data_IF_729982666249
#
_entry.id   IF_729982666249
#
_cell.length_a   1.000
_cell.length_b   1.000
_cell.length_c   1.000
_cell.angle_alpha   90.00
_cell.angle_beta   90.00
_cell.angle_gamma   90.00
#
_symmetry.space_group_name_H-M   'P 1'
#
loop_
_entity.id
_entity.type
_entity.pdbx_description
1 polymer ?
#
# COMPACT_ATOMS: atom_id res chain seq x y z
N UNK A 1 5.42 25.69 -22.53
CA UNK A 1 6.35 25.98 -21.28
C UNK A 1 5.13 26.99 -21.07
N UNK A 2 3.86 25.71 -20.12
CA UNK A 2 2.53 26.56 -19.75
C UNK A 2 3.11 27.88 -18.73
N UNK A 3 4.19 27.82 -17.91
CA UNK A 3 4.56 29.41 -16.79
C UNK A 3 5.80 30.10 -17.49
N UNK A 4 5.93 30.09 -18.57
CA UNK A 4 6.98 30.60 -19.18
C UNK A 4 8.78 30.98 -18.72
N UNK A 5 8.83 29.74 -17.89
CA UNK A 5 9.99 29.57 -17.23
C UNK A 5 10.93 28.43 -18.18
N UNK A 6 12.09 29.01 -18.19
CA UNK A 6 13.03 28.79 -19.01
C UNK A 6 13.40 27.09 -18.34
N UNK A 7 13.53 26.04 -19.47
CA UNK A 7 13.75 24.65 -18.61
C UNK A 7 14.89 24.73 -17.85
N UNK A 8 15.91 25.26 -18.14
CA UNK A 8 17.28 25.15 -17.01
C UNK A 8 17.52 26.13 -16.31
N UNK A 9 16.45 26.72 -15.51
CA UNK A 9 16.14 27.08 -14.32
C UNK A 9 14.74 26.46 -13.38
N UNK A 10 14.83 24.77 -13.97
CA UNK A 10 14.02 24.05 -13.16
C UNK A 10 14.64 22.65 -13.03
N UNK A 11 14.55 22.06 -11.61
CA UNK A 11 15.18 20.67 -11.60
C UNK A 11 14.13 20.34 -10.58
N UNK A 12 13.83 18.62 -11.18
CA UNK A 12 12.89 18.06 -10.76
C UNK A 12 14.02 17.54 -9.37
N UNK A 13 13.40 17.22 -8.56
CA UNK A 13 13.70 16.77 -7.11
C UNK A 13 12.64 15.86 -6.20
N UNK A 14 13.17 14.08 -6.45
CA UNK A 14 11.97 13.58 -5.73
C UNK A 14 12.27 13.46 -4.27
N UNK A 15 10.88 13.30 -3.83
CA UNK A 15 10.78 12.95 -2.12
C UNK A 15 12.05 11.75 -2.24
N UNK A 16 11.96 11.62 -0.51
CA UNK A 16 12.93 10.45 0.12
C UNK A 16 12.77 10.42 1.00
N UNK A 17 12.95 9.42 1.76
CA UNK A 17 12.74 8.95 2.90
C UNK A 17 14.28 8.69 3.68
N UNK A 18 14.36 8.91 5.03
CA UNK A 18 15.61 9.15 5.93
C UNK A 18 16.35 7.83 6.23
N UNK A 19 16.79 6.93 5.93
CA UNK A 19 17.15 5.54 6.56
C UNK A 19 18.08 5.83 7.64
N UNK A 20 18.19 7.21 8.23
CA UNK A 20 19.49 7.03 9.69
C UNK A 20 18.21 6.73 10.60
N UNK A 21 18.94 6.31 11.96
CA UNK A 21 18.43 6.55 13.29
C UNK A 21 16.93 5.41 13.55
N UNK A 22 16.45 4.50 12.66
CA UNK A 22 15.34 3.41 12.77
C UNK A 22 15.91 2.46 13.38
N UNK A 23 15.43 2.01 14.43
CA UNK A 23 15.60 1.08 15.33
C UNK A 23 14.96 -0.08 14.59
N UNK A 24 15.55 -1.38 14.07
CA UNK A 24 15.11 -2.44 14.07
C UNK A 24 13.91 -2.81 14.99
N UNK A 25 12.58 -2.98 14.28
CA UNK A 25 11.25 -3.35 15.56
C UNK A 25 10.83 -4.40 15.26
N UNK A 26 11.50 -5.17 16.34
CA UNK A 26 10.98 -6.75 16.23
C UNK A 26 9.82 -7.06 16.83
N UNK A 27 8.73 -7.14 15.91
CA UNK A 27 6.95 -7.49 16.39
C UNK A 27 7.01 -9.28 16.58
N UNK A 28 6.47 -9.53 17.78
CA UNK A 28 5.89 -10.84 17.49
C UNK A 28 4.23 -11.31 16.74
N UNK A 29 4.50 -11.42 15.88
CA UNK A 29 3.42 -12.26 14.85
C UNK A 29 2.58 -13.11 15.67
N UNK A 30 1.62 -12.58 16.05
CA UNK A 30 0.43 -13.36 16.40
C UNK A 30 -0.46 -14.12 15.51
N UNK A 31 -0.54 -14.25 14.67
CA UNK A 31 -1.00 -14.61 13.19
C UNK A 31 0.31 -15.77 12.07
N UNK A 32 -0.22 -16.50 11.73
CA UNK A 32 0.22 -17.01 10.68
C UNK A 32 -0.14 -16.73 9.18
N UNK A 33 -0.89 -15.90 8.99
CA UNK A 33 -1.53 -15.84 7.42
C UNK A 33 -0.60 -15.13 7.32
N UNK A 34 -0.70 -14.28 5.93
CA UNK A 34 0.58 -13.17 5.44
C UNK A 34 -0.51 -12.17 5.33
N UNK A 35 -0.23 -10.80 5.85
CA UNK A 35 -0.50 -9.73 6.07
C UNK A 35 -0.86 -8.73 4.79
N UNK A 36 -1.56 -8.26 4.17
CA UNK A 36 -1.54 -7.46 2.92
C UNK A 36 -1.98 -5.81 3.90
N UNK A 37 -1.07 -4.86 3.03
CA UNK A 37 -1.37 -3.64 4.06
C UNK A 37 -1.80 -2.62 3.17
N UNK A 38 -2.60 -1.63 3.41
CA UNK A 38 -2.89 -0.58 2.79
C UNK A 38 -2.50 0.49 4.04
N UNK A 39 -1.94 1.44 3.71
CA UNK A 39 -1.91 2.72 4.38
C UNK A 39 -2.11 3.91 3.51
N UNK A 40 -2.24 5.04 3.98
CA UNK A 40 -3.04 6.44 3.54
C UNK A 40 -4.46 6.43 4.47
N UNK A 41 -4.71 7.84 3.44
CA UNK A 41 -6.11 8.76 3.84
C UNK A 41 -7.07 7.39 2.89
N UNK A 42 -8.30 7.75 3.95
CA UNK A 42 -9.45 6.35 3.17
C UNK A 42 -9.91 7.47 2.12
N UNK A 43 -9.79 7.61 1.37
CA UNK A 43 -10.54 9.32 -0.04
C UNK A 43 -10.52 8.33 -1.02
N UNK A 44 -11.63 8.73 -2.26
CA UNK A 44 -11.39 8.40 -3.16
C UNK A 44 -10.40 8.31 -3.95
N UNK A 45 -9.46 9.25 -3.79
CA UNK A 45 -7.76 9.63 -4.54
C UNK A 45 -7.09 8.52 -4.26
N UNK A 46 -7.13 7.68 -3.00
CA UNK A 46 -6.21 6.72 -2.74
C UNK A 46 -7.02 5.03 -2.88
N UNK A 47 -7.92 4.74 -3.91
CA UNK A 47 -8.26 3.91 -4.77
C UNK A 47 -8.64 2.55 -3.55
N UNK A 48 -9.02 2.78 -2.48
CA UNK A 48 -9.18 1.58 -1.17
C UNK A 48 -10.32 0.60 -1.05
N UNK A 49 -11.42 1.17 -2.08
CA UNK A 49 -11.81 0.35 -3.25
C UNK A 49 -11.42 -0.78 -3.68
N UNK A 50 -10.48 -0.55 -4.77
CA UNK A 50 -9.49 -1.25 -5.39
C UNK A 50 -9.05 -2.27 -5.05
N UNK A 51 -8.16 -1.80 -3.41
CA UNK A 51 -7.95 -2.48 -2.75
C UNK A 51 -8.95 -3.73 -1.85
N UNK A 52 -10.25 -3.47 -1.40
CA UNK A 52 -10.91 -4.46 -1.38
C UNK A 52 -11.74 -5.09 -2.56
N UNK A 53 -11.55 -5.18 -3.58
CA UNK A 53 -11.68 -6.13 -4.45
C UNK A 53 -10.97 -7.02 -4.90
N UNK A 54 -10.00 -6.41 -4.71
CA UNK A 54 -8.71 -7.24 -4.67
C UNK A 54 -8.33 -8.33 -3.89
N UNK A 55 -8.64 -7.96 -2.54
CA UNK A 55 -8.75 -8.64 -1.62
C UNK A 55 -9.53 -9.76 -1.60
N UNK A 56 -10.28 -9.70 -2.05
CA UNK A 56 -12.33 -10.51 -1.94
C UNK A 56 -11.62 -11.35 -3.35
N UNK A 57 -11.14 -11.21 -4.47
CA UNK A 57 -10.28 -11.91 -5.05
C UNK A 57 -9.38 -13.10 -4.96
N UNK A 58 -8.53 -12.43 -3.78
CA UNK A 58 -7.20 -13.30 -2.98
C UNK A 58 -7.88 -14.10 -1.96
N UNK A 59 -9.11 -13.90 -1.08
CA UNK A 59 -9.37 -14.77 -0.34
C UNK A 59 -10.00 -15.75 -0.78
N UNK A 60 -10.90 -16.05 -2.26
CA UNK A 60 -11.25 -17.25 -3.22
C UNK A 60 -10.02 -17.81 -3.25
N UNK A 61 -8.80 -17.09 -3.61
CA UNK A 61 -7.77 -18.29 -4.14
C UNK A 61 -6.77 -18.74 -2.48
N UNK A 62 -7.02 -18.58 -1.70
CA UNK A 62 -5.77 -18.39 -0.34
C UNK A 62 -6.46 -18.46 0.95
N UNK A 63 -6.71 -19.31 1.94
CA UNK A 63 -7.42 -19.26 3.07
C UNK A 63 -6.69 -18.48 4.15
N UNK A 64 -5.38 -18.54 4.26
CA UNK A 64 -4.09 -17.88 4.59
C UNK A 64 -3.60 -15.93 4.73
N UNK A 65 -4.36 -15.77 4.49
CA UNK A 65 -4.47 -14.03 3.96
C UNK A 65 -5.40 -13.45 4.66
N UNK A 66 -4.72 -11.95 5.36
CA UNK A 66 -5.64 -10.48 5.90
C UNK A 66 -4.93 -9.38 5.42
N UNK A 67 -6.03 -8.84 5.72
CA UNK A 67 -6.32 -7.50 5.03
C UNK A 67 -5.98 -6.74 6.28
N UNK A 68 -5.14 -5.41 6.38
CA UNK A 68 -4.75 -4.14 6.76
C UNK A 68 -5.30 -3.19 6.13
N UNK A 69 -6.52 -2.25 6.56
CA UNK A 69 -6.79 -0.79 6.23
C UNK A 69 -6.56 -0.03 6.80
N UNK A 70 -5.13 0.93 7.17
CA UNK A 70 -4.56 1.59 7.99
C UNK A 70 -4.88 2.62 7.50
N UNK A 71 -5.64 3.90 8.14
CA UNK A 71 -5.81 4.98 7.81
C UNK A 71 -7.24 5.89 8.52
N UNK A 72 -7.36 7.12 8.29
CA UNK A 72 -8.89 7.46 7.98
C UNK A 72 -9.28 8.40 6.52
N UNK A 73 -10.47 8.74 6.55
CA UNK A 73 -10.95 9.21 5.29
C UNK A 73 -12.63 9.19 5.39
N UNK A 74 -13.38 10.40 4.70
CA UNK A 74 -14.41 9.86 4.37
C UNK A 74 -15.00 9.03 3.84
N UNK A 75 -14.45 8.03 3.15
CA UNK A 75 -14.97 6.51 2.48
C UNK A 75 -14.92 5.58 3.58
N UNK A 76 -13.70 5.70 4.65
CA UNK A 76 -14.20 4.86 5.72
C UNK A 76 -14.86 4.22 6.37
N UNK A 77 -16.19 4.45 6.44
CA UNK A 77 -17.44 4.08 6.73
C UNK A 77 -18.19 2.98 5.27
N UNK A 78 -18.08 3.15 4.18
CA UNK A 78 -18.30 3.17 3.06
C UNK A 78 -17.86 1.53 2.79
N UNK A 79 -16.07 1.70 3.12
CA UNK A 79 -15.26 0.64 3.13
C UNK A 79 -15.63 -0.68 3.75
N UNK A 80 -15.70 -0.18 5.29
CA UNK A 80 -15.95 -1.21 5.99
C UNK A 80 -17.54 -1.66 6.02
N UNK A 81 -18.61 -1.00 4.81
CA UNK A 81 -19.66 -1.55 4.96
C UNK A 81 -20.04 -2.67 3.46
N UNK A 82 -18.71 -2.16 2.74
CA UNK A 82 -18.15 -2.82 1.34
C UNK A 82 -17.73 -4.21 2.16
N UNK A 83 -16.63 -4.04 2.99
CA UNK A 83 -15.98 -5.32 3.04
C UNK A 83 -17.07 -6.40 4.00
N UNK A 84 -18.23 -5.69 4.38
CA UNK A 84 -19.36 -6.70 5.10
C UNK A 84 -20.10 -7.14 4.50
N UNK A 85 -20.42 -6.31 3.02
CA UNK A 85 -21.15 -6.69 1.87
C UNK A 85 -20.77 -8.49 0.89
N UNK A 86 -19.45 -7.65 1.12
CA UNK A 86 -18.68 -8.80 0.57
C UNK A 86 -18.44 -10.36 1.26
N UNK A 87 -18.94 -10.16 2.47
CA UNK A 87 -18.61 -11.19 3.28
C UNK A 87 -16.94 -11.78 4.04
N UNK A 88 -16.48 -10.57 3.93
CA UNK A 88 -15.27 -10.87 4.34
C UNK A 88 -14.33 -10.22 5.16
N UNK A 89 -15.22 -9.78 5.91
CA UNK A 89 -15.38 -9.12 7.28
C UNK A 89 -14.35 -9.58 8.11
N UNK A 90 -14.48 -11.29 8.66
CA UNK A 90 -13.09 -11.67 9.69
C UNK A 90 -11.57 -12.16 8.98
N UNK A 91 -11.76 -11.31 7.28
CA UNK A 91 -10.33 -11.28 7.27
C UNK A 91 -9.56 -10.14 7.28
N UNK A 92 -10.52 -8.93 7.12
CA UNK A 92 -10.31 -7.29 7.12
C UNK A 92 -10.17 -6.73 8.86
N UNK A 93 -8.65 -5.61 8.75
CA UNK A 93 -8.77 -5.44 10.03
C UNK A 93 -8.66 -3.60 9.87
N UNK A 94 -9.64 -2.72 10.01
CA UNK A 94 -9.16 -1.47 10.21
C UNK A 94 -8.90 -1.04 11.41
N UNK A 95 -7.63 -0.27 10.87
CA UNK A 95 -6.90 0.61 12.50
C UNK A 95 -7.36 1.70 12.77
N UNK A 96 -7.76 2.62 11.65
CA UNK A 96 -8.22 4.00 12.37
C UNK A 96 -6.36 4.55 11.55
N UNK A 97 -6.37 5.62 11.95
CA UNK A 97 -5.22 6.44 11.79
C UNK A 97 -3.75 6.26 12.58
N UNK A 98 -3.07 5.79 11.71
CA UNK A 98 -1.97 5.22 12.57
C UNK A 98 -0.85 6.90 12.90
N UNK A 99 0.48 6.41 13.87
CA UNK A 99 1.55 7.39 13.67
C UNK A 99 2.70 6.95 14.39
N UNK A 100 4.06 7.56 13.58
CA UNK A 100 4.95 7.16 14.67
C UNK A 100 5.22 5.77 14.24
N UNK A 101 5.98 5.09 15.52
CA UNK A 101 6.15 3.94 15.74
C UNK A 101 5.21 2.54 15.33
N UNK A 102 3.73 3.64 15.49
CA UNK A 102 2.63 2.54 15.56
C UNK A 102 2.49 1.95 13.76
N UNK A 103 3.25 3.05 12.61
CA UNK A 103 3.21 2.74 11.41
C UNK A 103 4.45 1.84 10.74
N UNK A 104 5.63 2.09 11.60
CA UNK A 104 6.99 1.57 11.90
C UNK A 104 6.54 -0.35 12.12
N UNK A 105 5.50 -0.61 13.23
CA UNK A 105 5.29 -1.70 13.59
C UNK A 105 4.57 -2.47 12.64
N UNK A 106 3.18 -1.76 12.29
CA UNK A 106 2.03 -2.26 10.81
C UNK A 106 3.15 -2.58 9.71
N UNK A 107 3.87 -1.80 9.22
CA UNK A 107 4.76 -2.22 8.12
C UNK A 107 5.74 -3.81 8.83
N UNK A 108 6.48 -4.01 9.87
CA UNK A 108 6.94 -4.65 9.85
C UNK A 108 6.13 -6.37 10.58
N UNK A 109 4.77 -5.83 11.00
CA UNK A 109 3.93 -7.09 10.26
C UNK A 109 3.38 -7.54 8.90
N UNK A 110 3.64 -6.78 8.30
CA UNK A 110 3.26 -6.60 6.90
C UNK A 110 4.16 -7.35 5.80
N UNK A 111 3.52 -8.76 4.98
CA UNK A 111 3.90 -9.20 4.02
C UNK A 111 4.49 -8.88 2.61
N UNK A 112 2.87 -7.66 2.62
CA UNK A 112 2.70 -6.87 1.22
C UNK A 112 2.27 -5.72 1.46
N UNK A 113 3.14 -4.80 1.16
CA UNK A 113 2.22 -3.03 0.79
C UNK A 113 1.55 -3.03 -0.44
N UNK A 114 0.44 -2.21 -0.52
CA UNK A 114 -0.30 -1.70 -1.80
C UNK A 114 -0.84 -0.12 -1.37
N UNK A 115 -0.42 0.59 -2.72
CA UNK A 115 -0.83 1.56 -3.03
C UNK A 115 -1.75 1.75 -4.26
N UNK A 116 -3.31 1.72 -3.91
CA UNK A 116 -3.77 1.54 -5.26
C UNK A 116 -4.35 3.34 -6.10
N UNK A 117 -3.60 4.00 -5.92
CA UNK A 117 -3.75 5.35 -6.19
C UNK A 117 -4.61 5.80 -7.07
N UNK A 118 -5.36 6.20 -7.16
CA UNK A 118 -6.22 6.79 -9.15
C UNK A 118 -5.28 8.02 -9.54
N UNK A 119 -5.00 8.70 -8.26
CA UNK A 119 -3.68 9.65 -8.51
C UNK A 119 -3.09 10.31 -7.15
N UNK A 120 -1.84 9.83 -7.04
CA UNK A 120 -0.81 9.95 -6.55
C UNK A 120 0.67 11.03 -6.62
N UNK A 121 0.51 11.84 -6.46
CA UNK A 121 1.92 12.84 -6.81
C UNK A 121 3.11 12.47 -6.72
N UNK A 122 3.37 11.92 -5.57
CA UNK A 122 4.08 10.85 -5.49
C UNK A 122 4.20 10.15 -4.55
N UNK A 123 3.71 9.86 -2.95
CA UNK A 123 3.42 8.39 -2.52
C UNK A 123 5.12 7.91 -1.65
N UNK A 124 5.18 8.56 -0.23
CA UNK A 124 6.06 8.53 0.21
C UNK A 124 6.21 7.23 1.17
N UNK A 125 4.62 6.91 1.42
CA UNK A 125 4.55 5.03 1.99
C UNK A 125 5.03 3.84 1.25
N UNK A 126 5.21 3.52 -0.28
CA UNK A 126 5.90 2.86 -0.53
C UNK A 126 7.31 2.55 -0.19
N UNK A 127 7.95 3.94 -0.17
CA UNK A 127 9.32 4.29 0.29
C UNK A 127 9.71 3.69 2.12
N UNK A 128 8.74 3.81 2.83
CA UNK A 128 8.87 3.73 3.84
C UNK A 128 8.26 1.87 4.32
N UNK A 129 7.54 1.24 3.68
CA UNK A 129 7.16 0.28 3.02
C UNK A 129 8.47 -0.89 3.15
N UNK A 130 9.27 0.25 1.83
CA UNK A 130 10.97 -1.04 1.67
C UNK A 130 11.72 -0.62 2.07
N UNK A 131 11.82 0.32 3.39
CA UNK A 131 13.07 0.53 4.32
C UNK A 131 12.47 -0.80 5.46
N UNK A 132 11.81 -1.35 5.52
CA UNK A 132 11.13 -2.41 6.62
C UNK A 132 11.51 -3.51 5.17
N UNK A 133 12.08 -3.63 4.42
CA UNK A 133 12.01 -5.13 3.66
C UNK A 133 10.41 -5.52 2.79
N UNK A 134 9.40 -4.50 3.24
CA UNK A 134 7.69 -5.04 2.76
C UNK A 134 7.82 -4.77 1.22
N UNK A 135 7.92 -5.64 0.42
CA UNK A 135 7.38 -5.99 -0.78
C UNK A 135 6.10 -4.78 -1.45
N UNK A 136 6.65 -3.88 -2.10
CA UNK A 136 5.08 -2.55 -2.57
C UNK A 136 5.01 -2.95 -3.63
N UNK A 137 3.36 -2.87 -3.90
CA UNK A 137 2.81 -2.88 -4.83
C UNK A 137 1.72 -1.34 -5.01
N UNK A 138 2.34 -0.62 -6.40
CA UNK A 138 1.34 0.64 -7.02
C UNK A 138 1.29 0.94 -7.79
N UNK A 139 0.45 1.83 -7.74
CA UNK A 139 -0.25 2.10 -9.24
C UNK A 139 0.82 2.82 -10.09
N UNK A 140 0.54 2.71 -11.71
CA UNK A 140 1.33 3.02 -12.49
C UNK A 140 0.89 4.59 -12.47
N UNK A 141 -0.05 4.96 -12.03
CA UNK A 141 -0.46 6.55 -11.94
C UNK A 141 0.23 7.08 -10.78
N UNK A 142 0.92 6.91 -9.92
CA UNK A 142 1.62 7.45 -8.81
C UNK A 142 3.24 8.16 -9.22
N UNK A 143 3.55 9.12 -9.06
CA UNK A 143 4.77 9.82 -9.25
C UNK A 143 6.03 8.80 -8.94
N UNK A 144 5.69 7.78 -7.39
CA UNK A 144 6.95 7.30 -7.14
C UNK A 144 7.33 5.77 -8.04
N UNK A 145 6.08 5.67 -9.03
CA UNK A 145 6.43 4.78 -9.82
C UNK A 145 7.33 5.37 -10.99
N UNK A 146 8.28 6.31 -11.08
CA UNK A 146 8.89 6.83 -11.95
C UNK A 146 10.41 6.35 -11.70
N UNK A 147 10.37 6.65 -9.77
CA UNK A 147 11.50 5.96 -9.78
C UNK A 147 11.70 4.44 -8.81
N UNK A 148 10.83 3.95 -7.98
CA UNK A 148 10.77 2.69 -7.96
C UNK A 148 10.64 1.76 -8.94
N UNK A 149 11.85 1.58 -9.68
CA UNK A 149 12.39 0.11 -10.53
C UNK A 149 11.86 -1.40 -9.58
N UNK A 150 12.03 -1.67 -8.21
CA UNK A 150 11.52 -2.77 -8.42
C UNK A 150 10.05 -3.01 -7.26
N UNK A 151 9.47 -1.52 -7.48
CA UNK A 151 8.34 -1.96 -7.03
C UNK A 151 7.38 -2.90 -8.13
N UNK A 152 6.37 -3.77 -8.41
CA UNK A 152 4.90 -4.33 -8.57
C UNK A 152 4.09 -3.00 -9.11
N UNK A 153 4.03 -2.79 -9.91
CA UNK A 153 3.51 -1.83 -10.53
C UNK A 153 1.95 -2.21 -11.49
N UNK A 154 0.92 -1.87 -11.10
CA UNK A 154 -0.46 -2.34 -12.14
C UNK A 154 -1.06 -0.87 -12.41
N UNK A 155 -1.99 -1.33 -13.20
CA UNK A 155 -3.11 -0.13 -13.27
C UNK A 155 -3.58 0.08 -11.90
N UNK A 156 -4.19 1.12 -11.38
CA UNK A 156 -5.24 0.74 -9.94
C UNK A 156 -6.13 0.41 -10.21
N UNK A 157 -7.31 0.50 -11.69
CA UNK A 157 -8.47 0.21 -12.26
C UNK A 157 -8.47 -1.62 -12.66
N UNK A 158 -7.25 -2.55 -12.68
CA UNK A 158 -7.02 -3.62 -12.65
C UNK A 158 -6.73 -4.40 -11.51
N UNK A 159 -8.03 -4.51 -10.97
CA UNK A 159 -7.81 -5.28 -10.00
C UNK A 159 -7.58 -7.08 -9.92
N UNK A 160 -7.59 -7.69 -11.06
CA UNK A 160 -6.94 -9.01 -11.29
C UNK A 160 -5.53 -8.83 -11.11
N UNK A 161 -4.83 -8.25 -12.02
CA UNK A 161 -3.31 -7.76 -12.19
C UNK A 161 -2.69 -7.11 -10.75
N UNK A 162 -3.48 -6.60 -10.19
CA UNK A 162 -3.28 -6.74 -8.24
C UNK A 162 -3.89 -7.59 -8.07
N UNK A 163 -4.73 -8.54 -8.06
CA UNK A 163 -4.66 -9.56 -7.12
C UNK A 163 -3.16 -10.97 -7.80
N UNK A 164 -2.88 -10.67 -8.85
CA UNK A 164 -2.31 -11.17 -8.71
C UNK A 164 -0.72 -11.46 -8.50
N UNK A 165 -0.79 -10.17 -8.54
CA UNK A 165 0.69 -9.13 -7.63
C UNK A 165 0.62 -9.14 -6.74
N UNK A 166 -0.61 -9.34 -5.73
CA UNK A 166 -0.29 -9.52 -4.32
C UNK A 166 0.08 -11.20 -3.68
N UNK A 167 -0.58 -12.09 -4.94
CA UNK A 167 -0.50 -13.76 -4.66
C UNK A 167 0.99 -13.63 -4.63
N UNK A 168 1.46 -13.17 -5.68
CA UNK A 168 2.79 -13.35 -5.71
C UNK A 168 4.21 -12.43 -5.23
N UNK A 169 3.75 -11.72 -4.80
CA UNK A 169 4.30 -10.63 -3.71
C UNK A 169 5.35 -11.69 -2.88
N UNK A 170 4.87 -11.89 -1.90
CA UNK A 170 5.58 -12.83 -0.35
C UNK A 170 6.52 -13.47 -0.95
N UNK A 171 6.74 -14.01 -2.14
CA UNK A 171 7.83 -14.88 -2.91
C UNK A 171 8.77 -14.10 -3.74
N UNK A 172 8.37 -12.76 -3.99
CA UNK A 172 9.47 -11.90 -3.74
C UNK A 172 10.67 -11.83 -3.53
N UNK A 173 12.57 -12.15 -3.61
CA UNK A 173 13.34 -11.97 -3.03
C UNK A 173 13.35 -10.87 -2.66
N UNK A 174 13.75 -10.78 -1.12
CA UNK A 174 13.90 -9.28 -0.77
C UNK A 174 15.39 -8.77 -1.37
N UNK A 175 15.48 -7.73 -2.28
CA UNK A 175 16.10 -6.68 -2.62
C UNK A 175 17.22 -6.51 -1.32
#
# INVERSE_FOLDING_TARGET
NKYGISPDKVVAVHNAVDFSGRDEIKVERGVKDKVVTFLGRVTYQKGPEYFIEAAAKIIKRCDNVRFVMAGSGDMLNKCIRHVARLGISDRFHFTGFLRGKDVQKMFALSDVYIMPSISEPFGISPLEAMQTNVPSIISKQSGCAEILDYALKTDFWDVDAMADAIYTAPNYPAI
#
